data_IF_866820202137
#
_entry.id   IF_866820202137
#
_cell.length_a   1.000
_cell.length_b   1.000
_cell.length_c   1.000
_cell.angle_alpha   90.00
_cell.angle_beta   90.00
_cell.angle_gamma   90.00
#
_symmetry.space_group_name_H-M   'P 1'
#
loop_
_entity.id
_entity.type
_entity.pdbx_description
1 polymer ?
#
# COMPACT_ATOMS: atom_id res chain seq x y z
N UNK A 1 -11.71 7.70 -4.22
CA UNK A 1 -12.52 7.99 -3.08
C UNK A 1 -11.14 7.72 -1.69
N UNK A 2 -10.85 8.44 -0.80
CA UNK A 2 -9.95 7.88 0.07
C UNK A 2 -10.37 6.98 1.35
N UNK A 3 -9.56 5.97 1.63
CA UNK A 3 -9.99 5.05 2.65
C UNK A 3 -10.04 5.86 4.38
N UNK A 4 -11.76 5.92 4.71
CA UNK A 4 -11.51 6.66 5.94
C UNK A 4 -10.79 6.12 7.10
N UNK A 5 -10.98 4.30 7.43
CA UNK A 5 -10.79 3.48 8.03
C UNK A 5 -8.72 3.37 7.86
N UNK A 6 -8.73 3.85 6.74
CA UNK A 6 -7.10 3.66 6.70
C UNK A 6 -5.91 3.51 7.53
N UNK A 7 -5.80 4.37 8.69
CA UNK A 7 -4.96 4.49 9.90
C UNK A 7 -5.62 3.35 10.68
N UNK A 8 -6.70 3.73 11.15
CA UNK A 8 -7.06 2.17 12.62
C UNK A 8 -6.79 1.28 11.88
N UNK A 9 -7.21 0.50 10.64
CA UNK A 9 -6.82 -0.37 9.98
C UNK A 9 -5.16 -1.07 10.01
N UNK A 10 -4.32 0.25 9.97
CA UNK A 10 -3.13 -0.11 10.41
C UNK A 10 -2.91 -0.38 11.54
N UNK A 11 -3.28 0.81 12.05
CA UNK A 11 -2.73 0.22 13.34
C UNK A 11 -3.22 -0.95 14.24
N UNK A 12 -4.25 -1.38 13.88
CA UNK A 12 -4.58 -2.69 14.27
C UNK A 12 -3.86 -3.51 13.77
N UNK A 13 -2.99 -3.76 13.02
CA UNK A 13 -2.66 -4.83 11.98
C UNK A 13 -0.99 -4.84 11.93
N UNK A 14 -0.65 -3.89 12.47
CA UNK A 14 1.21 -3.76 12.69
C UNK A 14 1.49 -2.89 13.08
N UNK A 15 2.09 -3.47 14.19
CA UNK A 15 3.16 -2.15 14.66
C UNK A 15 3.98 -1.08 14.06
N UNK A 16 4.35 0.03 14.98
CA UNK A 16 5.05 1.21 14.33
C UNK A 16 6.49 1.08 13.49
N UNK A 17 7.41 -0.22 14.62
CA UNK A 17 8.43 -0.40 13.52
C UNK A 17 8.48 -1.34 12.69
N UNK A 18 7.18 -1.58 12.75
CA UNK A 18 6.98 -2.84 10.90
C UNK A 18 7.42 -2.24 9.96
N UNK A 19 8.43 -3.03 8.99
CA UNK A 19 8.93 -2.62 7.38
C UNK A 19 7.55 -2.55 6.72
N UNK A 20 7.07 -1.49 6.48
CA UNK A 20 6.53 -1.26 5.25
C UNK A 20 6.24 -0.99 4.06
N UNK A 21 6.03 -1.73 3.32
CA UNK A 21 6.07 -1.79 1.50
C UNK A 21 5.22 -0.94 1.08
N UNK A 22 4.69 0.20 0.88
CA UNK A 22 3.90 0.72 0.51
C UNK A 22 3.77 1.57 -1.15
N UNK A 23 2.86 0.76 -1.52
CA UNK A 23 2.30 0.98 -3.24
C UNK A 23 0.86 1.11 -3.55
N UNK A 24 0.61 1.80 -4.65
CA UNK A 24 -0.39 1.90 -5.14
C UNK A 24 -0.49 1.59 -6.99
N UNK A 25 -1.77 1.52 -7.49
CA UNK A 25 -1.61 1.51 -8.83
C UNK A 25 -0.47 2.12 -10.17
N UNK A 26 -0.94 3.55 -9.27
CA UNK A 26 -0.38 4.86 -10.36
C UNK A 26 0.53 5.56 -9.58
N UNK A 27 0.81 5.46 -8.40
CA UNK A 27 1.48 6.27 -7.24
C UNK A 27 1.29 7.71 -6.53
N UNK A 28 0.16 7.95 -6.59
CA UNK A 28 -0.04 9.08 -6.02
C UNK A 28 -0.89 8.54 -4.80
N UNK A 29 -1.36 7.58 -4.82
CA UNK A 29 -2.45 7.55 -3.53
C UNK A 29 -1.32 6.73 -2.19
N UNK A 30 -0.31 6.33 -2.58
CA UNK A 30 0.73 5.36 -2.22
C UNK A 30 1.79 6.43 -0.89
N UNK A 31 1.77 7.35 -1.90
CA UNK A 31 3.05 8.98 -1.18
C UNK A 31 2.09 9.56 -0.15
N UNK A 32 0.61 9.61 0.18
CA UNK A 32 -0.18 10.21 0.85
C UNK A 32 -0.46 9.13 1.83
N UNK A 33 -0.63 7.64 1.71
CA UNK A 33 -0.17 7.05 2.91
C UNK A 33 1.09 6.75 3.55
N UNK A 34 1.95 6.74 3.17
CA UNK A 34 3.41 6.95 3.29
C UNK A 34 3.76 8.12 4.51
N UNK A 35 3.32 9.37 3.77
CA UNK A 35 3.21 10.65 4.87
C UNK A 35 2.04 10.68 5.76
N UNK A 36 0.89 10.03 5.81
CA UNK A 36 0.43 9.66 7.00
C UNK A 36 0.43 9.14 8.14
N UNK A 37 1.07 7.44 7.56
CA UNK A 37 2.07 6.89 8.39
C UNK A 37 3.18 7.59 9.35
N UNK A 38 4.15 7.92 8.74
CA UNK A 38 4.94 8.72 8.88
C UNK A 38 4.45 10.00 10.08
N UNK A 39 3.63 10.80 9.56
CA UNK A 39 2.96 11.28 10.64
C UNK A 39 2.34 11.09 12.28
N UNK A 40 2.27 9.66 11.82
CA UNK A 40 1.14 8.58 13.42
C UNK A 40 2.61 8.16 13.71
N UNK A 41 4.13 7.82 13.65
CA UNK A 41 5.30 7.64 14.12
C UNK A 41 5.55 5.87 13.84
N UNK A 42 5.17 5.73 12.62
CA UNK A 42 5.60 4.34 11.75
C UNK A 42 7.00 4.85 11.28
N UNK A 43 7.82 4.25 11.24
CA UNK A 43 9.53 4.44 11.35
C UNK A 43 10.12 3.56 10.03
N UNK A 44 9.73 2.90 9.30
CA UNK A 44 10.24 1.92 8.42
C UNK A 44 9.28 1.97 7.70
N UNK A 45 9.13 3.00 6.50
CA UNK A 45 8.13 3.01 5.51
C UNK A 45 8.83 3.10 4.11
N UNK A 46 8.33 2.53 3.42
CA UNK A 46 8.90 2.55 1.54
C UNK A 46 8.17 2.80 0.93
N UNK A 47 7.57 4.05 0.10
CA UNK A 47 6.86 4.53 -0.95
C UNK A 47 7.74 3.50 -2.41
N UNK A 48 6.61 2.55 -3.14
CA UNK A 48 7.46 1.72 -4.35
C UNK A 48 7.17 2.85 -5.92
N UNK A 49 8.32 3.44 -5.72
CA UNK A 49 8.44 4.07 -7.08
C UNK A 49 7.78 3.31 -8.43
N UNK A 50 8.18 1.98 -8.50
CA UNK A 50 7.83 1.14 -9.87
C UNK A 50 6.43 1.23 -9.67
N UNK A 51 5.30 1.13 -8.45
CA UNK A 51 4.13 0.64 -8.53
C UNK A 51 3.79 -0.85 -8.69
N UNK A 52 2.55 -1.04 -8.61
CA UNK A 52 1.80 -2.19 -8.94
C UNK A 52 2.26 -2.31 -10.76
N UNK A 53 1.47 -1.40 -11.28
CA UNK A 53 1.26 -1.29 -13.22
C UNK A 53 2.08 -0.55 -13.78
N UNK A 54 3.51 0.46 -13.30
CA UNK A 54 4.42 1.01 -13.99
C UNK A 54 4.46 2.27 -13.84
N UNK A 55 5.45 2.92 -14.32
CA UNK A 55 5.54 4.01 -15.08
C UNK A 55 5.30 4.27 -16.26
N UNK A 56 4.06 5.04 -16.94
CA UNK A 56 4.53 5.34 -18.08
C UNK A 56 4.48 7.27 -18.48
N UNK A 57 5.02 7.74 -19.50
CA UNK A 57 5.47 9.23 -20.02
C UNK A 57 3.98 9.21 -20.65
N UNK A 58 3.54 10.58 -19.68
CA UNK A 58 2.62 10.75 -19.88
C UNK A 58 2.44 11.47 -21.73
N UNK A 59 3.41 12.05 -22.04
CA UNK A 59 3.67 12.50 -23.24
C UNK A 59 3.75 10.94 -24.71
N UNK A 60 4.34 10.15 -24.26
CA UNK A 60 5.27 9.02 -25.45
C UNK A 60 4.65 7.90 -25.05
N UNK A 61 3.76 7.85 -23.77
CA UNK A 61 2.95 6.72 -23.91
C UNK A 61 4.32 5.11 -23.34
N UNK A 62 5.82 5.56 -23.31
CA UNK A 62 6.35 4.64 -22.96
C UNK A 62 6.49 4.62 -21.44
N UNK A 63 6.90 3.01 -21.26
CA UNK A 63 7.06 2.67 -20.25
C UNK A 63 8.62 3.59 -19.66
N UNK A 64 8.45 4.26 -18.66
CA UNK A 64 9.78 5.11 -17.96
C UNK A 64 10.11 3.76 -16.64
N UNK A 65 9.42 3.33 -15.96
CA UNK A 65 9.65 2.18 -14.78
C UNK A 65 8.88 0.76 -14.95
N UNK A 66 9.65 -0.10 -14.82
CA UNK A 66 8.67 -1.15 -14.85
C UNK A 66 8.35 -1.34 -13.37
N UNK A 67 6.55 -1.88 -13.49
CA UNK A 67 5.65 -2.26 -11.99
C UNK A 67 6.23 -3.57 -11.81
N UNK A 68 5.46 -3.97 -10.59
CA UNK A 68 5.48 -4.53 -9.71
C UNK A 68 4.91 -5.68 -10.40
N UNK A 69 3.83 -5.61 -11.53
CA UNK A 69 3.73 -6.53 -12.37
C UNK A 69 4.72 -6.85 -13.63
N UNK A 70 4.75 -5.87 -14.47
CA UNK A 70 5.82 -5.85 -15.37
C UNK A 70 7.15 -6.41 -15.27
N UNK A 71 7.87 -6.32 -13.33
CA UNK A 71 9.19 -6.88 -13.36
C UNK A 71 8.59 -8.64 -12.81
N UNK A 72 7.19 -9.01 -13.45
CA UNK A 72 6.94 -10.26 -13.59
C UNK A 72 7.21 -10.99 -11.83
N UNK A 73 6.97 -10.12 -10.70
CA UNK A 73 7.22 -10.22 -9.56
C UNK A 73 5.66 -11.20 -8.93
N UNK A 74 5.30 -11.96 -7.96
CA UNK A 74 4.65 -12.70 -7.61
C UNK A 74 3.24 -11.86 -7.28
N UNK A 75 1.79 -12.37 -8.07
CA UNK A 75 0.68 -12.15 -7.78
C UNK A 75 0.05 -12.87 -7.51
N UNK A 76 -1.05 -12.53 -6.54
CA UNK A 76 -2.06 -13.46 -5.93
C UNK A 76 -3.61 -12.23 -6.35
N UNK A 77 -4.58 -12.97 -7.04
CA UNK A 77 -6.03 -12.66 -6.89
C UNK A 77 -6.95 -12.78 -5.62
N UNK A 78 -6.47 -14.16 -5.19
CA UNK A 78 -7.61 -14.99 -4.02
C UNK A 78 -6.83 -14.23 -2.50
N UNK A 79 -7.30 -13.68 -1.78
CA UNK A 79 -6.97 -13.37 -0.40
C UNK A 79 -7.18 -14.49 0.18
N UNK A 80 -5.28 -14.83 0.98
CA UNK A 80 -5.34 -15.64 1.77
C UNK A 80 -6.15 -15.53 3.32
N UNK A 81 -6.57 -16.34 4.08
CA UNK A 81 -7.42 -16.50 5.05
C UNK A 81 -6.82 -14.94 6.56
N UNK A 82 -7.31 -14.42 6.69
CA UNK A 82 -7.18 -13.56 7.47
C UNK A 82 -6.47 -11.92 7.05
N UNK A 83 -6.09 -12.26 5.65
CA UNK A 83 -5.42 -11.40 5.20
C UNK A 83 -6.68 -10.16 4.07
N UNK A 84 -7.17 -10.84 4.26
CA UNK A 84 -8.79 -10.03 3.17
C UNK A 84 -8.90 -8.38 3.88
N UNK A 85 -9.25 -7.21 3.27
CA UNK A 85 -9.45 -5.79 3.89
C UNK A 85 -10.69 -6.03 4.81
N UNK A 86 -11.80 -6.81 4.63
CA UNK A 86 -12.64 -6.98 5.77
C UNK A 86 -12.30 -8.25 6.65
N UNK A 87 -11.25 -8.87 7.04
CA UNK A 87 -10.59 -9.26 7.89
C UNK A 87 -10.28 -7.99 8.78
N UNK A 88 -9.11 -7.38 7.87
CA UNK A 88 -8.17 -6.32 8.66
C UNK A 88 -8.74 -5.24 8.89
N UNK A 89 -10.04 -5.17 8.66
CA UNK A 89 -10.82 -4.11 8.95
C UNK A 89 -12.04 -4.48 10.60
N UNK A 90 -12.31 -5.51 10.57
CA UNK A 90 -13.14 -6.52 11.44
C UNK A 90 -11.80 -6.44 12.66
N UNK A 91 -10.35 -6.51 12.33
CA UNK A 91 -9.86 -6.47 13.41
C UNK A 91 -9.37 -5.04 14.20
N UNK A 92 -9.88 -4.19 13.57
CA UNK A 92 -9.48 -2.45 13.89
C UNK A 92 -11.06 -2.07 14.84
N UNK A 93 -11.98 -3.02 14.49
CA UNK A 93 -13.03 -2.61 14.44
C UNK A 93 -13.23 -3.30 16.26
N UNK A 94 -12.41 -4.32 16.39
CA UNK A 94 -12.50 -5.07 17.78
C UNK A 94 -11.58 -4.33 18.70
N UNK A 95 -10.59 -3.86 18.11
CA UNK A 95 -9.48 -2.96 18.99
C UNK A 95 -9.80 -1.53 19.51
N UNK A 96 -11.22 -1.13 19.52
CA UNK A 96 -11.71 0.01 19.42
C UNK A 96 -12.38 0.02 20.71
#
# INVERSE_FOLDING_TARGET
MPNPDFLAVIKANFPTDAKLLVACQVGGRSLRAAQLLDAHGYQNIVNVKGRFGGAMDPRTGAVVERGWRDAQLPVETTAASGASYADLLAKAKQAR
#
